data_IF_901008294334
#
_entry.id   IF_901008294334
#
_cell.length_a   1.000
_cell.length_b   1.000
_cell.length_c   1.000
_cell.angle_alpha   90.00
_cell.angle_beta   90.00
_cell.angle_gamma   90.00
#
_symmetry.space_group_name_H-M   'P 1'
#
loop_
_entity.id
_entity.type
_entity.pdbx_description
1 polymer ?
#
# COMPACT_ATOMS: atom_id res chain seq x y z
N UNK A 1 20.12 8.73 8.78
CA UNK A 1 19.16 8.72 7.18
C UNK A 1 17.76 8.16 7.02
N UNK A 2 16.61 9.00 6.88
CA UNK A 2 15.60 8.22 6.86
C UNK A 2 15.58 7.42 5.24
N UNK A 3 15.46 6.43 5.27
CA UNK A 3 14.95 5.34 4.40
C UNK A 3 13.90 5.74 3.08
N UNK A 4 14.63 6.20 1.58
CA UNK A 4 13.65 6.04 1.15
C UNK A 4 12.45 5.62 0.85
N UNK A 5 11.34 5.92 0.57
CA UNK A 5 10.34 4.93 0.34
C UNK A 5 10.11 4.22 -1.11
N UNK A 6 10.67 3.29 -1.52
CA UNK A 6 10.42 2.65 -2.73
C UNK A 6 9.55 1.81 -3.04
N UNK A 7 9.34 1.08 -4.40
CA UNK A 7 8.33 -0.13 -4.75
C UNK A 7 8.63 -1.14 -4.13
N UNK A 8 9.90 -1.58 -3.61
CA UNK A 8 10.51 -2.96 -3.46
C UNK A 8 10.17 -2.80 -1.90
N UNK A 9 10.25 -1.79 -1.41
CA UNK A 9 10.14 -1.27 0.31
C UNK A 9 8.72 -1.46 0.58
N UNK A 10 7.74 -1.22 -0.29
CA UNK A 10 6.48 -0.94 0.01
C UNK A 10 6.03 -2.51 -0.25
N UNK A 11 6.07 -3.48 -1.26
CA UNK A 11 6.08 -4.65 -1.56
C UNK A 11 6.63 -5.66 -0.38
N UNK A 12 7.67 -5.31 0.07
CA UNK A 12 8.43 -6.21 1.78
C UNK A 12 7.15 -5.91 2.31
N UNK A 13 6.86 -4.65 2.71
CA UNK A 13 6.05 -4.22 4.19
C UNK A 13 4.28 -4.80 3.73
N UNK A 14 3.88 -5.01 2.58
CA UNK A 14 2.47 -5.59 1.89
C UNK A 14 2.74 -6.98 1.83
N UNK A 15 3.55 -7.41 1.89
CA UNK A 15 4.13 -9.04 1.96
C UNK A 15 4.12 -9.70 3.91
N UNK A 16 4.43 -8.33 4.75
CA UNK A 16 4.45 -8.94 6.06
C UNK A 16 2.97 -8.72 6.75
N UNK A 17 2.55 -7.93 5.65
CA UNK A 17 0.71 -7.28 6.41
C UNK A 17 0.10 -8.17 6.02
N UNK A 18 0.29 -8.99 4.67
CA UNK A 18 -0.69 -10.13 4.30
C UNK A 18 -0.83 -10.77 4.77
N UNK A 19 0.69 -11.31 5.86
CA UNK A 19 0.88 -12.34 6.17
C UNK A 19 0.47 -12.23 8.03
N UNK A 20 -0.36 -10.72 8.00
CA UNK A 20 -0.90 -10.78 9.33
C UNK A 20 -2.71 -11.10 9.46
N UNK A 21 -3.20 -11.00 11.30
CA UNK A 21 -4.87 -11.91 11.07
C UNK A 21 -5.39 -10.57 11.00
N UNK A 22 -5.22 -9.55 10.72
CA UNK A 22 -6.04 -7.75 10.10
C UNK A 22 -5.12 -7.42 8.99
N UNK A 23 -4.74 -7.44 8.42
CA UNK A 23 -3.94 -6.99 7.00
C UNK A 23 -4.37 -5.37 6.73
N UNK A 24 -5.34 -5.24 7.11
CA UNK A 24 -6.17 -3.87 6.42
C UNK A 24 -5.91 -3.08 7.60
N UNK A 25 -5.77 -3.30 8.95
CA UNK A 25 -5.67 -1.95 9.46
C UNK A 25 -4.48 -1.11 10.28
N UNK A 26 -3.50 -1.45 9.03
CA UNK A 26 -2.67 -0.51 8.95
C UNK A 26 -2.03 0.03 7.75
N UNK A 27 -1.53 0.54 7.21
CA UNK A 27 -0.46 1.21 5.88
C UNK A 27 0.44 0.04 5.98
N UNK A 28 1.09 0.02 4.68
CA UNK A 28 2.35 -0.80 4.49
C UNK A 28 3.39 0.22 4.90
N UNK A 29 3.20 1.05 4.97
CA UNK A 29 4.35 2.69 5.89
C UNK A 29 4.44 2.80 7.00
N UNK A 30 3.13 2.67 8.19
CA UNK A 30 3.41 2.49 9.06
C UNK A 30 4.30 1.56 10.00
N UNK A 31 4.21 0.45 9.48
CA UNK A 31 5.83 -0.86 9.79
C UNK A 31 7.62 0.55 9.74
N UNK A 32 7.31 1.38 9.25
CA UNK A 32 8.62 1.87 9.25
C UNK A 32 9.03 3.42 9.80
N UNK A 33 7.80 3.74 10.48
CA UNK A 33 8.14 5.31 11.33
C UNK A 33 6.80 5.59 11.65
N UNK A 34 6.57 5.60 12.98
CA UNK A 34 5.05 6.21 13.35
C UNK A 34 4.90 7.80 12.98
N UNK A 35 5.60 9.08 12.00
CA UNK A 35 5.12 9.94 11.58
C UNK A 35 5.07 10.36 10.01
N UNK A 36 4.80 8.70 9.29
CA UNK A 36 4.29 9.24 7.77
C UNK A 36 3.28 8.87 7.69
N UNK A 37 2.36 9.30 8.22
CA UNK A 37 0.65 9.61 7.61
C UNK A 37 0.59 10.29 6.49
N UNK A 38 -0.34 9.46 6.04
CA UNK A 38 -1.40 9.85 4.65
C UNK A 38 -2.49 9.53 4.81
N UNK A 39 -3.68 10.50 5.55
CA UNK A 39 -4.91 9.66 5.78
C UNK A 39 -5.28 9.05 4.76
N UNK A 40 -6.55 7.80 5.03
CA UNK A 40 -7.47 7.00 4.29
C UNK A 40 -8.44 8.38 3.58
N UNK A 41 -8.13 8.76 4.16
CA UNK A 41 -9.53 10.01 3.74
C UNK A 41 -9.28 11.45 3.45
N UNK A 42 -7.80 11.64 3.24
CA UNK A 42 -7.07 12.93 2.71
C UNK A 42 -6.95 12.96 1.67
N UNK A 43 -6.62 14.21 0.86
CA UNK A 43 -5.82 14.16 -0.26
C UNK A 43 -4.61 13.86 -0.45
N UNK A 44 -4.35 12.67 -0.30
CA UNK A 44 -3.04 11.95 -0.40
C UNK A 44 -2.24 12.54 -1.84
N UNK A 45 -2.77 13.06 -2.88
CA UNK A 45 -2.01 13.42 -4.30
C UNK A 45 -0.47 13.73 -3.82
N UNK A 46 -0.15 14.17 -3.10
CA UNK A 46 1.47 14.59 -2.73
C UNK A 46 1.94 13.64 -2.25
N UNK A 47 1.42 12.83 -1.62
CA UNK A 47 2.23 11.77 -0.84
C UNK A 47 2.97 10.89 -1.60
N UNK A 48 4.51 10.86 -1.57
CA UNK A 48 4.94 9.91 -1.92
C UNK A 48 4.69 8.49 -1.72
N UNK A 49 4.12 8.48 -0.96
CA UNK A 49 3.71 6.64 -0.61
C UNK A 49 2.54 6.20 -1.48
N UNK A 50 1.59 7.36 -1.28
CA UNK A 50 0.15 7.11 -1.92
C UNK A 50 0.96 6.94 -3.54
N UNK A 51 1.72 7.80 -4.11
CA UNK A 51 2.22 7.70 -5.67
C UNK A 51 2.76 6.21 -5.99
N UNK A 52 3.57 5.77 -5.11
CA UNK A 52 3.76 4.31 -5.19
C UNK A 52 2.92 3.70 -5.35
N UNK A 53 2.33 3.27 -4.18
CA UNK A 53 0.77 2.99 -3.88
C UNK A 53 0.13 2.90 -5.18
N UNK A 54 -0.57 3.85 -5.60
CA UNK A 54 -1.29 3.92 -6.44
C UNK A 54 -0.37 3.41 -7.98
N UNK A 55 0.84 3.62 -7.94
CA UNK A 55 1.59 3.49 -9.57
C UNK A 55 1.75 1.69 -9.26
N UNK A 56 1.79 1.26 -8.15
CA UNK A 56 1.71 -0.69 -7.78
C UNK A 56 0.33 -0.86 -8.08
N UNK A 57 -0.80 -0.72 -7.23
CA UNK A 57 -2.06 -0.98 -7.68
C UNK A 57 -2.90 -0.66 -9.20
N UNK A 58 -1.84 0.56 -9.58
CA UNK A 58 -2.75 0.79 -11.24
C UNK A 58 -3.74 1.04 -11.36
N UNK A 59 -4.49 1.94 -9.91
CA UNK A 59 -6.06 2.01 -10.06
C UNK A 59 -5.82 3.38 -10.01
N UNK A 60 -6.71 4.84 -10.89
CA UNK A 60 -6.81 5.61 -11.28
C UNK A 60 -8.65 6.21 -10.60
N UNK A 61 -8.47 6.12 -9.13
CA UNK A 61 -9.28 6.99 -8.32
C UNK A 61 -8.42 8.11 -7.64
N UNK A 62 -9.20 9.11 -8.09
CA UNK A 62 -9.36 10.73 -8.04
C UNK A 62 -8.62 10.97 -6.18
N UNK A 63 -7.67 10.29 -6.43
CA UNK A 63 -7.03 10.54 -4.64
C UNK A 63 -7.30 9.88 -3.73
N UNK A 64 -7.87 8.74 -4.44
CA UNK A 64 -8.59 8.05 -2.77
C UNK A 64 -7.33 6.72 -3.07
N UNK A 65 -6.97 6.30 -1.81
CA UNK A 65 -6.43 5.19 -1.51
C UNK A 65 -6.95 4.21 -2.12
N UNK A 66 -6.53 2.85 -2.63
CA UNK A 66 -6.81 1.90 -2.61
C UNK A 66 -7.67 1.32 -1.09
N UNK A 67 -7.40 1.11 -0.42
CA UNK A 67 -8.06 0.73 1.27
C UNK A 67 -9.63 1.64 0.97
N UNK A 68 -10.44 2.26 -0.24
CA UNK A 68 -11.81 2.60 0.09
C UNK A 68 -12.18 1.14 -0.54
N UNK A 69 -11.65 0.26 -0.91
CA UNK A 69 -12.27 -0.88 -1.43
C UNK A 69 -13.14 -1.75 -0.06
N UNK A 70 -13.99 -2.51 0.17
CA UNK A 70 -13.93 -3.97 1.15
C UNK A 70 -12.39 -4.65 1.38
N UNK A 71 -12.10 -4.43 2.62
CA UNK A 71 -11.12 -5.42 3.16
C UNK A 71 -10.74 -6.36 2.06
N UNK A 72 -11.50 -7.17 1.42
CA UNK A 72 -11.44 -8.64 0.59
C UNK A 72 -11.06 -8.40 -1.01
N UNK A 73 -11.58 -7.18 -0.95
CA UNK A 73 -11.51 -6.54 -2.90
C UNK A 73 -9.69 -5.65 -2.26
N UNK A 74 -9.82 -5.16 -1.59
CA UNK A 74 -8.21 -4.36 -1.47
C UNK A 74 -7.33 -5.79 -1.29
N UNK A 75 -6.85 -6.56 -0.63
CA UNK A 75 -6.29 -7.85 -0.68
C UNK A 75 -6.06 -8.45 -2.07
N UNK A 76 -7.37 -8.45 -2.53
CA UNK A 76 -7.39 -9.37 -3.62
C UNK A 76 -6.68 -8.75 -4.74
N UNK A 77 -7.14 -7.65 -4.95
CA UNK A 77 -6.18 -6.78 -6.12
C UNK A 77 -4.83 -6.34 -5.75
N UNK A 78 -4.33 -6.71 -5.00
CA UNK A 78 -3.36 -6.55 -4.15
C UNK A 78 -2.81 -7.62 -4.15
N UNK A 79 -3.04 -8.57 -4.20
CA UNK A 79 -2.48 -9.83 -4.66
C UNK A 79 -1.98 -10.01 -5.85
N UNK A 80 -3.35 -10.05 -6.60
CA UNK A 80 -3.23 -10.26 -8.22
C UNK A 80 -1.84 -8.92 -8.91
N UNK A 81 -1.52 -7.76 -7.86
CA UNK A 81 -0.14 -7.21 -8.76
C UNK A 81 0.67 -7.95 -8.47
N UNK A 82 0.73 -8.14 -6.90
CA UNK A 82 1.92 -9.12 -6.73
C UNK A 82 2.36 -10.33 -7.55
N UNK A 83 1.32 -11.02 -7.76
CA UNK A 83 1.65 -12.03 -8.80
C UNK A 83 1.66 -11.66 -10.42
N UNK A 84 1.03 -10.83 -10.96
CA UNK A 84 1.18 -10.31 -11.75
C UNK A 84 3.18 -9.45 -12.28
N UNK A 85 3.50 -8.65 -10.98
CA UNK A 85 4.87 -8.29 -11.18
C UNK A 85 5.82 -9.44 -10.50
N UNK A 86 5.41 -10.77 -10.49
CA UNK A 86 6.21 -11.81 -9.95
C UNK A 86 6.91 -12.02 -8.39
N UNK A 87 6.17 -11.09 -7.31
CA UNK A 87 6.74 -10.94 -6.05
C UNK A 87 5.46 -12.25 -5.40
N UNK A 88 4.45 -12.92 -5.79
CA UNK A 88 4.04 -14.03 -5.42
C UNK A 88 4.09 -14.92 -6.16
N UNK A 89 4.47 -16.39 -6.45
CA UNK A 89 4.03 -17.21 -6.65
C UNK A 89 3.23 -17.93 -7.09
#
# INVERSE_FOLDING_TARGET
MKKKYTEEIHVKLLLELLSETHPCSFCPKDKLDEGLHCGVNEDNRDCEIYKICKGFIGFELDGLCPCVFDREEAIKRTRIVLEEKGYLK
#
